data_IF_772497701518
#
_entry.id   IF_772497701518
#
_cell.length_a   1.000
_cell.length_b   1.000
_cell.length_c   1.000
_cell.angle_alpha   90.00
_cell.angle_beta   90.00
_cell.angle_gamma   90.00
#
_symmetry.space_group_name_H-M   'P 1'
#
loop_
_entity.id
_entity.type
_entity.pdbx_description
1 polymer ?
#
# COMPACT_ATOMS: atom_id res chain seq x y z
N UNK A 1 3.02 10.69 -10.66
CA UNK A 1 2.40 11.86 -10.03
C UNK A 1 2.99 12.39 -8.50
N UNK A 2 2.11 11.69 -7.60
CA UNK A 2 2.10 11.42 -6.45
C UNK A 2 3.89 11.35 -5.66
N UNK A 3 4.32 9.84 -6.43
CA UNK A 3 5.51 9.33 -6.12
C UNK A 3 6.84 10.48 -6.15
N UNK A 4 6.66 11.18 -7.49
CA UNK A 4 7.55 11.82 -8.15
C UNK A 4 7.67 13.26 -7.17
N UNK A 5 6.46 13.73 -6.69
CA UNK A 5 6.45 14.70 -6.09
C UNK A 5 7.21 14.54 -4.33
N UNK A 6 6.65 13.45 -3.90
CA UNK A 6 7.38 12.98 -2.74
C UNK A 6 9.18 12.39 -3.08
N UNK A 7 9.43 12.40 -4.10
CA UNK A 7 10.42 12.09 -4.17
C UNK A 7 11.01 10.59 -4.11
N UNK A 8 9.89 9.87 -4.02
CA UNK A 8 10.04 7.84 -3.61
C UNK A 8 9.79 7.59 -5.12
N UNK A 9 10.59 5.72 -4.68
CA UNK A 9 9.68 4.85 -5.30
C UNK A 9 8.30 4.24 -4.88
N UNK A 10 7.83 3.02 -6.04
CA UNK A 10 6.70 2.69 -5.80
C UNK A 10 6.70 1.25 -6.49
N UNK A 11 6.12 0.34 -5.52
CA UNK A 11 5.47 -0.77 -5.77
C UNK A 11 4.18 -1.27 -5.98
N UNK A 12 3.62 -1.15 -6.78
CA UNK A 12 2.18 -1.24 -6.95
C UNK A 12 1.65 -2.64 -6.98
N UNK A 13 0.81 -3.65 -5.82
CA UNK A 13 0.12 -4.61 -6.46
C UNK A 13 -1.17 -4.54 -7.00
N UNK A 14 -1.48 -4.90 -8.14
CA UNK A 14 -3.35 -5.27 -8.78
C UNK A 14 -3.68 -5.66 -8.37
N UNK A 15 -3.19 -6.71 -7.67
CA UNK A 15 -4.21 -8.21 -7.21
C UNK A 15 -5.33 -8.54 -8.14
N UNK A 16 -4.48 -8.71 -9.45
CA UNK A 16 -5.03 -9.52 -10.60
C UNK A 16 -5.78 -8.22 -11.63
N UNK A 17 -6.27 -7.21 -11.40
CA UNK A 17 -6.82 -6.08 -12.07
C UNK A 17 -5.82 -5.77 -13.22
N UNK A 18 -6.19 -5.67 -14.76
CA UNK A 18 -5.56 -4.97 -15.46
C UNK A 18 -5.16 -3.86 -15.23
N UNK A 19 -4.11 -2.88 -15.60
CA UNK A 19 -3.56 -2.15 -15.43
C UNK A 19 -2.46 -1.68 -16.86
N UNK A 20 -3.06 -2.14 -18.00
CA UNK A 20 -1.82 -2.31 -18.94
C UNK A 20 -2.13 -0.84 -19.62
N UNK A 21 -3.13 -0.14 -19.53
CA UNK A 21 -3.28 1.07 -20.25
C UNK A 21 -2.58 2.36 -19.43
N UNK A 22 -2.20 2.11 -18.02
CA UNK A 22 -1.71 3.38 -17.37
C UNK A 22 -0.09 3.73 -18.25
N UNK A 23 0.04 4.81 -17.94
CA UNK A 23 1.70 5.07 -18.72
C UNK A 23 2.61 4.55 -17.30
N UNK A 24 3.86 3.73 -17.96
CA UNK A 24 4.63 3.45 -16.98
C UNK A 24 5.71 4.57 -16.82
N UNK A 25 6.36 4.06 -15.79
CA UNK A 25 7.71 5.13 -15.01
C UNK A 25 8.61 4.71 -14.59
N UNK A 26 9.49 4.84 -14.61
CA UNK A 26 11.00 4.33 -14.46
C UNK A 26 11.08 3.87 -12.67
N UNK A 27 10.70 4.98 -11.65
CA UNK A 27 10.12 4.88 -10.41
C UNK A 27 8.88 4.38 -9.37
N UNK A 28 8.01 3.58 -10.92
CA UNK A 28 6.94 2.90 -10.66
C UNK A 28 6.97 1.36 -11.02
N UNK A 29 6.86 0.51 -10.34
CA UNK A 29 6.92 -1.00 -10.89
C UNK A 29 5.54 -1.40 -9.88
N UNK A 30 4.75 -1.35 -11.77
CA UNK A 30 3.59 -2.89 -11.42
C UNK A 30 3.55 -3.75 -11.34
N UNK A 31 2.89 -4.72 -10.63
CA UNK A 31 2.85 -6.09 -10.38
C UNK A 31 1.15 -6.75 -9.98
N UNK A 32 0.79 -7.50 -10.67
CA UNK A 32 0.04 -8.42 -10.40
C UNK A 32 -0.30 -8.86 -8.74
N UNK A 33 0.44 -9.20 -8.14
CA UNK A 33 0.57 -10.04 -6.58
C UNK A 33 2.03 -9.28 -6.11
N UNK A 34 1.93 -9.50 -4.59
CA UNK A 34 2.98 -8.79 -3.95
C UNK A 34 3.51 -9.78 -2.57
N UNK A 35 4.45 -10.41 -2.73
CA UNK A 35 4.83 -11.33 -1.44
C UNK A 35 5.52 -10.12 -0.34
N UNK A 36 4.15 -10.22 0.56
CA UNK A 36 4.28 -9.08 1.39
C UNK A 36 5.35 -9.18 2.85
N UNK A 37 5.87 -10.57 2.92
CA UNK A 37 6.64 -10.32 3.82
C UNK A 37 8.41 -10.55 3.10
N UNK A 38 8.33 -10.67 1.89
CA UNK A 38 9.84 -10.31 1.39
C UNK A 38 9.85 -8.84 0.81
N UNK A 39 8.77 -8.14 0.64
CA UNK A 39 8.66 -7.14 0.48
C UNK A 39 8.86 -5.65 1.50
N UNK A 40 7.56 -5.77 2.46
CA UNK A 40 7.60 -4.97 3.85
C UNK A 40 8.53 -4.56 4.48
N UNK A 41 9.78 -5.73 4.76
CA UNK A 41 10.89 -4.89 5.22
C UNK A 41 11.78 -3.78 4.40
N UNK A 42 11.51 -4.02 3.34
CA UNK A 42 12.25 -2.86 2.69
C UNK A 42 11.67 -1.82 2.31
N UNK A 43 10.23 -1.69 2.34
CA UNK A 43 9.44 -0.33 2.37
C UNK A 43 9.70 0.74 3.51
N UNK A 44 9.49 2.08 2.75
CA UNK A 44 9.63 2.70 4.21
C UNK A 44 8.19 3.48 4.62
N UNK A 45 7.12 3.18 3.98
CA UNK A 45 5.64 3.06 4.46
C UNK A 45 5.19 2.26 3.63
N UNK A 46 3.48 1.57 3.98
CA UNK A 46 2.46 1.20 3.40
C UNK A 46 1.10 2.09 2.63
N UNK A 47 0.48 1.88 1.25
CA UNK A 47 -0.50 2.75 1.66
C UNK A 47 -1.51 1.36 1.01
N UNK A 48 -2.82 1.27 0.66
CA UNK A 48 -3.34 0.23 1.15
C UNK A 48 -5.10 0.56 1.43
N UNK A 49 -6.30 -0.26 1.22
CA UNK A 49 -7.42 0.00 1.79
C UNK A 49 -7.98 -0.20 2.81
N UNK A 50 -7.19 -0.91 3.95
CA UNK A 50 -7.30 -1.19 5.04
C UNK A 50 -7.87 -2.47 5.52
N UNK A 51 -7.91 -3.46 4.61
CA UNK A 51 -8.16 -4.87 4.60
C UNK A 51 -7.20 -5.07 5.78
N UNK A 52 -8.14 -5.82 6.74
CA UNK A 52 -7.32 -6.65 7.81
C UNK A 52 -5.78 -7.46 8.00
N UNK A 53 -6.23 -7.91 7.27
CA UNK A 53 -4.95 -8.57 6.76
C UNK A 53 -3.53 -8.05 6.49
N UNK A 54 -3.67 -6.76 5.09
CA UNK A 54 -2.58 -6.05 5.08
C UNK A 54 -2.56 -5.31 6.47
N UNK A 55 -3.21 -4.45 6.86
CA UNK A 55 -3.47 -3.82 8.14
C UNK A 55 -2.47 -4.27 9.23
N UNK A 56 -2.81 -5.81 9.58
CA UNK A 56 -1.49 -6.67 10.34
C UNK A 56 -0.88 -7.06 10.14
N UNK A 57 -0.08 -7.26 8.92
CA UNK A 57 1.21 -7.33 8.59
C UNK A 57 1.85 -6.04 8.34
N UNK A 58 1.22 -4.98 7.92
CA UNK A 58 1.85 -3.32 8.08
C UNK A 58 2.39 -3.33 9.42
N UNK A 59 1.84 -3.42 10.46
CA UNK A 59 1.38 -3.02 11.73
C UNK A 59 2.89 -3.89 12.29
N UNK A 60 3.18 -5.43 12.10
CA UNK A 60 3.95 -6.34 12.61
C UNK A 60 4.96 -5.83 11.45
N UNK A 61 5.17 -5.16 10.52
CA UNK A 61 6.39 -5.06 10.20
C UNK A 61 6.85 -3.55 10.46
N UNK A 62 5.99 -2.84 11.52
CA UNK A 62 6.49 -1.50 11.95
C UNK A 62 6.23 -0.33 10.97
N UNK A 63 5.44 -0.50 9.88
CA UNK A 63 5.54 -0.10 8.63
C UNK A 63 4.30 1.53 8.97
N UNK A 64 4.88 2.74 8.89
CA UNK A 64 4.01 3.77 8.28
C UNK A 64 2.96 3.63 7.37
N UNK A 65 1.70 3.74 7.71
CA UNK A 65 0.19 2.77 6.87
C UNK A 65 -0.35 4.17 6.60
N UNK A 66 -0.56 4.01 5.25
CA UNK A 66 -1.87 5.14 5.12
C UNK A 66 -2.90 4.17 4.25
N UNK A 67 -4.31 4.56 5.14
CA UNK A 67 -5.47 3.92 4.48
C UNK A 67 -6.23 4.41 4.23
N UNK A 68 -6.71 4.17 2.62
CA UNK A 68 -7.63 4.80 2.07
C UNK A 68 -8.67 3.93 1.53
N UNK A 69 -9.59 3.91 2.67
CA UNK A 69 -10.59 3.33 2.79
C UNK A 69 -11.58 3.20 1.97
N UNK A 70 -12.41 1.95 1.35
CA UNK A 70 -13.23 1.81 0.80
C UNK A 70 -15.04 1.35 1.29
N UNK A 71 -14.98 1.19 2.26
CA UNK A 71 -15.87 1.13 2.81
C UNK A 71 -16.04 1.29 4.60
N UNK A 72 -17.02 1.31 5.24
CA UNK A 72 -17.17 1.39 6.75
C UNK A 72 -16.39 0.90 7.85
N UNK A 73 -16.22 -0.49 7.17
CA UNK A 73 -15.03 -1.36 8.70
C UNK A 73 -13.74 -0.59 8.31
N UNK A 74 -13.40 -0.60 7.11
CA UNK A 74 -12.03 0.02 6.84
C UNK A 74 -11.89 1.63 7.47
N UNK A 75 -12.57 2.40 7.34
CA UNK A 75 -12.73 3.76 8.08
C UNK A 75 -12.30 3.80 9.39
N UNK A 76 -13.34 2.31 10.14
CA UNK A 76 -13.82 2.54 11.64
C UNK A 76 -12.41 1.91 12.07
N UNK A 77 -11.74 0.68 11.63
CA UNK A 77 -10.50 0.32 11.88
C UNK A 77 -9.55 1.16 11.64
N UNK A 78 -9.23 2.34 10.60
CA UNK A 78 -8.24 2.99 9.85
C UNK A 78 -8.00 4.47 11.19
N UNK A 79 -9.46 4.40 11.86
CA UNK A 79 -9.38 5.73 12.80
C UNK A 79 -8.38 5.17 14.13
N UNK A 80 -8.88 3.59 14.79
CA UNK A 80 -8.14 3.43 15.61
C UNK A 80 -6.29 3.42 15.11
N UNK A 81 -5.59 2.88 14.43
CA UNK A 81 -4.75 2.82 13.95
C UNK A 81 -3.92 4.22 13.59
N UNK A 82 -4.97 5.44 13.88
CA UNK A 82 -4.29 6.82 13.89
C UNK A 82 -4.17 7.15 15.15
N UNK A 83 -4.59 6.59 16.97
CA UNK A 83 -4.27 6.88 17.56
C UNK A 83 -3.06 6.00 18.04
N UNK A 84 -2.10 5.19 17.43
CA UNK A 84 -1.19 4.58 17.62
C UNK A 84 0.21 5.20 17.26
#
# INVERSE_FOLDING_TARGET
AACSQVGERALVGTAGVDFSDVPSFDHVKVVEAVNYAAVFPACRAVVHHGGTGTTALGLRAGLPTLILSTDLHQTLWGSQLKQL
#
